data_IF_089308348394
#
_entry.id   IF_089308348394
#
_cell.length_a   1.000
_cell.length_b   1.000
_cell.length_c   1.000
_cell.angle_alpha   90.00
_cell.angle_beta   90.00
_cell.angle_gamma   90.00
#
_symmetry.space_group_name_H-M   'P 1'
#
loop_
_entity.id
_entity.type
_entity.pdbx_description
1 polymer ?
#
# COMPACT_ATOMS: atom_id res chain seq x y z
N UNK A 1 11.54 9.57 4.58
CA UNK A 1 10.82 10.56 3.29
C UNK A 1 10.41 10.19 2.14
N UNK A 2 9.47 9.90 1.17
CA UNK A 2 9.70 9.29 0.15
C UNK A 2 10.53 10.40 -0.65
N UNK A 3 11.33 10.10 -1.83
CA UNK A 3 12.80 10.80 -2.78
C UNK A 3 12.45 10.18 -3.73
N UNK A 4 12.99 11.20 -4.69
CA UNK A 4 12.74 10.88 -6.33
C UNK A 4 13.42 9.23 -6.33
N UNK A 5 14.40 9.32 -5.50
CA UNK A 5 15.51 8.20 -5.88
C UNK A 5 14.61 6.72 -5.10
N UNK A 6 14.16 7.14 -4.25
CA UNK A 6 13.47 5.94 -3.70
C UNK A 6 12.14 5.53 -4.46
N UNK A 7 11.58 6.18 -4.77
CA UNK A 7 10.24 6.12 -5.25
C UNK A 7 10.87 5.12 -7.13
N UNK A 8 11.86 5.65 -7.87
CA UNK A 8 12.77 5.36 -9.12
C UNK A 8 13.30 3.87 -9.10
N UNK A 9 13.07 3.18 -7.62
CA UNK A 9 13.66 1.87 -7.74
C UNK A 9 12.61 0.92 -7.31
N UNK A 10 11.32 1.77 -7.77
CA UNK A 10 9.50 0.64 -7.73
C UNK A 10 9.64 0.36 -9.26
N UNK A 11 9.77 -0.74 -9.13
CA UNK A 11 9.19 -1.35 -10.67
C UNK A 11 7.63 -0.22 -11.14
N UNK A 12 6.72 -0.15 -9.76
CA UNK A 12 5.58 0.63 -9.96
C UNK A 12 5.59 1.93 -10.57
N UNK A 13 6.94 2.43 -10.76
CA UNK A 13 6.89 3.75 -11.24
C UNK A 13 8.35 3.64 -12.37
N UNK A 14 8.39 2.49 -13.13
CA UNK A 14 9.75 2.45 -14.21
C UNK A 14 8.89 2.94 -15.06
N UNK A 15 9.50 3.70 -16.20
CA UNK A 15 9.81 4.87 -16.80
C UNK A 15 8.86 6.30 -16.79
N UNK A 16 8.76 6.40 -15.56
CA UNK A 16 8.25 8.00 -15.48
C UNK A 16 9.63 8.74 -15.43
N UNK A 17 9.39 9.84 -15.99
CA UNK A 17 10.75 10.79 -16.23
C UNK A 17 10.82 11.72 -14.56
N UNK A 18 12.05 12.33 -14.45
CA UNK A 18 12.48 12.36 -13.07
C UNK A 18 11.35 13.99 -12.39
N UNK A 19 11.57 14.74 -13.53
CA UNK A 19 9.97 15.54 -13.18
C UNK A 19 9.03 15.04 -12.54
N UNK A 20 8.19 13.65 -13.08
CA UNK A 20 6.89 13.50 -12.41
C UNK A 20 7.33 12.35 -11.42
N UNK A 21 8.06 12.03 -11.02
CA UNK A 21 9.11 11.27 -9.60
C UNK A 21 9.30 12.37 -9.37
N UNK A 22 9.81 13.46 -9.18
CA UNK A 22 9.85 14.55 -7.90
C UNK A 22 8.90 15.43 -7.65
N UNK A 23 7.47 15.57 -8.35
CA UNK A 23 5.93 15.38 -8.27
C UNK A 23 5.50 14.12 -7.33
N UNK A 24 5.29 13.48 -7.78
CA UNK A 24 4.94 12.33 -7.09
C UNK A 24 5.63 12.41 -5.54
N UNK A 25 6.52 12.48 -5.53
CA UNK A 25 7.53 12.23 -4.08
C UNK A 25 7.01 13.61 -3.00
N UNK A 26 6.47 14.63 -3.94
CA UNK A 26 6.15 15.82 -2.99
C UNK A 26 4.62 15.72 -2.51
N UNK A 27 3.68 14.73 -3.81
CA UNK A 27 2.58 14.14 -3.17
C UNK A 27 2.52 12.84 -1.79
N UNK A 28 3.89 11.91 -1.77
CA UNK A 28 3.62 11.02 -0.71
C UNK A 28 3.59 11.65 0.48
N UNK A 29 3.20 10.95 1.36
CA UNK A 29 3.10 10.78 3.12
C UNK A 29 3.67 9.70 3.30
N UNK A 30 4.75 9.78 4.53
CA UNK A 30 5.38 8.37 5.79
C UNK A 30 4.36 7.99 6.57
N UNK A 31 3.99 7.35 6.66
CA UNK A 31 2.93 6.89 7.81
C UNK A 31 3.46 5.71 8.35
N UNK A 32 3.62 6.03 9.87
CA UNK A 32 4.33 4.82 10.42
C UNK A 32 2.56 4.26 11.11
N UNK A 33 2.35 2.62 10.97
CA UNK A 33 1.44 2.06 11.48
C UNK A 33 1.97 0.94 12.80
N UNK A 34 1.32 0.60 13.40
CA UNK A 34 1.53 -0.03 14.82
C UNK A 34 1.29 -1.34 14.59
N UNK A 35 1.20 -2.50 15.14
CA UNK A 35 1.02 -3.73 15.21
C UNK A 35 -0.91 -3.83 15.61
N UNK A 36 -1.98 -4.70 14.37
CA UNK A 36 -2.89 -4.47 14.94
C UNK A 36 -3.64 -3.39 14.67
N UNK A 37 -2.89 -2.40 13.57
CA UNK A 37 -4.04 -1.28 13.17
C UNK A 37 -4.31 -1.67 11.53
N UNK A 38 -5.33 -0.99 11.55
CA UNK A 38 -5.68 -1.70 9.68
C UNK A 38 -5.76 -0.81 8.76
N UNK A 39 -5.23 -0.65 8.17
CA UNK A 39 -4.75 0.62 6.73
C UNK A 39 -6.36 0.78 6.28
N UNK A 40 -7.13 -0.64 5.60
CA UNK A 40 -8.38 -0.97 5.31
C UNK A 40 -9.44 -2.13 5.70
N UNK A 41 -10.74 -1.92 5.65
CA UNK A 41 -11.71 -3.02 5.83
C UNK A 41 -11.85 -3.47 4.35
N UNK A 42 -12.38 -4.44 4.09
CA UNK A 42 -13.35 -4.68 3.34
C UNK A 42 -14.68 -4.28 2.68
N UNK A 43 -14.92 -4.00 1.83
CA UNK A 43 -16.47 -2.79 1.73
C UNK A 43 -16.31 -1.37 1.76
N UNK A 44 -15.19 -1.36 2.58
CA UNK A 44 -14.68 0.71 2.96
C UNK A 44 -13.89 1.23 1.58
N UNK A 45 -14.60 1.97 1.37
CA UNK A 45 -13.97 3.01 -0.08
C UNK A 45 -12.25 3.18 0.37
N UNK A 46 -11.84 2.67 -0.54
CA UNK A 46 -10.14 2.98 -0.61
C UNK A 46 -9.90 4.58 -1.13
N UNK A 47 -9.37 5.13 -0.15
CA UNK A 47 -8.94 6.53 -0.97
C UNK A 47 -7.45 6.78 -0.57
N UNK A 48 -6.69 5.61 -0.50
CA UNK A 48 -5.25 5.54 -0.23
C UNK A 48 -4.76 4.54 -0.71
N UNK A 49 -3.74 4.84 -1.43
CA UNK A 49 -2.42 3.50 -1.70
C UNK A 49 -1.39 3.33 -1.02
N UNK A 50 -0.93 2.40 -0.74
CA UNK A 50 0.26 2.76 0.10
C UNK A 50 1.69 1.74 -0.51
N UNK A 51 2.44 1.72 0.06
CA UNK A 51 3.93 1.28 -0.62
C UNK A 51 4.70 0.73 0.82
N UNK A 52 4.66 -0.39 1.17
CA UNK A 52 5.68 -1.12 2.06
C UNK A 52 7.21 -0.16 2.03
N UNK A 53 7.58 0.16 2.80
CA UNK A 53 9.02 0.49 3.49
C UNK A 53 9.80 -0.12 3.98
N UNK A 54 8.70 -0.68 5.18
CA UNK A 54 9.82 -1.53 5.97
C UNK A 54 8.26 -2.15 7.03
N UNK A 55 8.78 -3.89 7.62
CA UNK A 55 7.95 -4.17 8.08
C UNK A 55 6.65 -5.28 7.37
N UNK A 56 5.53 -5.72 8.12
CA UNK A 56 4.51 -7.01 7.45
C UNK A 56 3.64 -6.51 7.64
N UNK A 57 2.78 -6.39 6.53
CA UNK A 57 1.56 -6.28 6.15
C UNK A 57 0.53 -7.49 5.96
N UNK A 58 -0.71 -7.67 6.67
CA UNK A 58 -1.09 -9.06 6.64
C UNK A 58 -2.63 -8.49 5.81
N UNK A 59 -3.26 -9.77 4.76
CA UNK A 59 -4.63 -9.13 4.00
C UNK A 59 -5.42 -10.29 5.22
N UNK A 60 -6.20 -10.35 5.42
CA UNK A 60 -7.04 -10.67 6.59
C UNK A 60 -8.64 -10.84 6.04
N UNK A 61 -9.46 -11.62 5.66
CA UNK A 61 -10.63 -12.10 5.33
C UNK A 61 -11.26 -12.59 6.62
N UNK A 62 -12.76 -12.24 6.56
CA UNK A 62 -13.86 -12.28 7.78
C UNK A 62 -14.73 -12.99 6.79
N UNK A 63 -14.83 -14.55 7.26
CA UNK A 63 -15.81 -15.62 7.36
C UNK A 63 -17.03 -15.16 8.00
N UNK A 64 -18.19 -15.14 6.77
CA UNK A 64 -19.23 -15.65 7.60
C UNK A 64 -19.65 -16.68 8.96
N UNK A 65 -18.68 -18.22 8.56
CA UNK A 65 -19.01 -19.00 8.69
C UNK A 65 -18.13 -18.85 10.36
N UNK A 66 -17.26 -18.12 10.63
CA UNK A 66 -15.97 -18.07 11.73
C UNK A 66 -15.89 -16.89 11.97
N UNK A 67 -16.40 -16.49 13.37
CA UNK A 67 -15.70 -15.47 14.48
C UNK A 67 -14.51 -14.79 13.98
N UNK A 68 -13.51 -15.87 13.56
CA UNK A 68 -11.76 -15.39 13.42
C UNK A 68 -11.47 -15.14 11.93
N UNK A 69 -10.94 -14.03 11.82
CA UNK A 69 -10.38 -13.53 10.77
C UNK A 69 -9.36 -14.33 9.88
N UNK A 70 -9.17 -15.03 8.80
CA UNK A 70 -7.92 -15.71 8.59
C UNK A 70 -6.94 -14.50 7.44
N UNK A 71 -5.95 -15.25 7.56
CA UNK A 71 -4.90 -14.70 6.91
C UNK A 71 -4.31 -15.14 5.58
N UNK A 72 -4.92 -14.16 4.17
CA UNK A 72 -4.72 -14.63 2.65
C UNK A 72 -3.75 -14.64 2.28
N UNK A 73 -3.17 -13.53 2.58
CA UNK A 73 -1.94 -12.98 1.98
C UNK A 73 -1.13 -12.46 2.98
N UNK A 74 0.16 -11.78 2.25
CA UNK A 74 1.28 -11.63 3.84
C UNK A 74 2.10 -11.19 2.63
N UNK A 75 2.27 -9.16 3.18
CA UNK A 75 3.49 -8.44 2.73
C UNK A 75 4.49 -8.26 3.14
N UNK A 76 5.55 -8.37 2.38
CA UNK A 76 6.40 -8.32 3.58
C UNK A 76 8.00 -7.90 2.72
N UNK A 77 7.72 -7.44 1.60
CA UNK A 77 9.07 -7.10 0.77
C UNK A 77 8.79 -5.61 0.60
N UNK A 78 9.73 -4.74 0.91
CA UNK A 78 9.89 -3.31 0.67
C UNK A 78 9.41 -2.92 -0.89
N UNK A 79 8.64 -2.16 -1.17
CA UNK A 79 7.92 -1.89 -2.11
C UNK A 79 6.95 -2.20 -2.77
N UNK A 80 6.10 -3.52 -2.13
CA UNK A 80 5.39 -4.18 -2.43
C UNK A 80 4.04 -2.91 -1.79
N UNK A 81 3.18 -3.40 -2.76
CA UNK A 81 1.90 -2.15 -2.99
C UNK A 81 0.81 -2.75 -2.14
N UNK A 82 -0.32 -1.89 -2.07
CA UNK A 82 -1.52 -2.24 -0.75
C UNK A 82 -2.61 -1.30 -1.40
N UNK A 83 -3.51 -1.43 -1.45
CA UNK A 83 -4.62 -0.60 -1.90
C UNK A 83 -4.97 0.11 -2.81
N UNK A 84 -4.48 -0.45 -4.17
CA UNK A 84 -4.52 -0.38 -5.42
C UNK A 84 -5.96 0.42 -5.67
N UNK A 85 -6.84 -0.26 -5.21
CA UNK A 85 -8.41 0.37 -5.31
C UNK A 85 -8.58 1.63 -5.38
N UNK A 86 -7.52 2.42 -4.26
CA UNK A 86 -7.80 3.22 -3.96
C UNK A 86 -7.10 4.40 -4.84
N UNK A 87 -6.34 4.05 -6.13
CA UNK A 87 -5.88 5.02 -6.83
C UNK A 87 -6.67 4.59 -7.80
N UNK A 88 -6.80 3.36 -8.48
CA UNK A 88 -7.90 2.98 -9.61
C UNK A 88 -8.52 1.90 -9.67
N UNK A 89 -9.51 2.68 -9.92
CA UNK A 89 -11.31 1.74 -9.56
C UNK A 89 -11.17 0.46 -10.22
N UNK A 90 -11.72 -0.58 -9.29
CA UNK A 90 -11.86 -1.65 -10.05
C UNK A 90 -12.55 -1.87 -11.34
N UNK A 91 -12.40 -2.41 -12.56
CA UNK A 91 -13.43 -2.72 -14.00
C UNK A 91 -14.29 -3.74 -13.19
#
# INVERSE_FOLDING_TARGET
MATPETLSRLSLFEGLPPEDLEALAGLCQEVTCHRGEILFREGETAKKMYILLEGVVTIQVQLTSRPESITVGVINQPGQVVGWSGLVAPR
#
